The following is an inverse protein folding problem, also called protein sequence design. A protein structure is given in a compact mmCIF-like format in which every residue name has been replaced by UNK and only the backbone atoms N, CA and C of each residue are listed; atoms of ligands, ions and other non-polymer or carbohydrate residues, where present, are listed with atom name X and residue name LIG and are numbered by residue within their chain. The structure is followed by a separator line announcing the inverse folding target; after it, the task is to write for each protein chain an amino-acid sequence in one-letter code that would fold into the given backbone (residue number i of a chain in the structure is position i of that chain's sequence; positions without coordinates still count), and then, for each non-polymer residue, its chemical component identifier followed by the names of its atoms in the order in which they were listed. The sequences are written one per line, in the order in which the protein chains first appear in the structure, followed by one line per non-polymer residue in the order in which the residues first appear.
data_IF_955190605840
#
_entry.id   IF_955190605840
#
_cell.length_a   1.000
_cell.length_b   1.000
_cell.length_c   1.000
_cell.angle_alpha   90.00
_cell.angle_beta   90.00
_cell.angle_gamma   90.00
#
_symmetry.space_group_name_H-M   'P 1'
#
loop_
_entity.id
_entity.type
_entity.pdbx_description
1 polymer ?
#
# COMPACT_ATOMS: atom_id res chain seq x y z
N UNK A 1 9.04 -5.76 -23.03
CA UNK A 1 8.53 -5.33 -21.64
C UNK A 1 8.65 -6.70 -20.90
N UNK A 2 9.64 -7.64 -20.42
CA UNK A 2 9.21 -8.72 -19.47
C UNK A 2 8.62 -8.48 -18.64
N UNK A 3 6.95 -8.71 -18.38
CA UNK A 3 6.15 -8.77 -17.46
C UNK A 3 6.78 -9.65 -16.17
N UNK A 4 6.72 -9.18 -14.56
CA UNK A 4 7.15 -9.92 -13.92
C UNK A 4 6.16 -10.58 -13.52
N UNK A 5 6.41 -11.97 -13.70
CA UNK A 5 5.63 -13.16 -13.75
C UNK A 5 5.01 -13.20 -12.34
N UNK A 6 5.35 -13.01 -11.28
CA UNK A 6 5.17 -13.08 -9.87
C UNK A 6 4.11 -11.69 -9.35
N UNK A 7 4.34 -10.56 -10.58
CA UNK A 7 3.13 -9.45 -10.57
C UNK A 7 2.26 -9.87 -10.76
N UNK A 8 2.03 -10.13 -11.99
CA UNK A 8 0.69 -11.14 -12.57
C UNK A 8 0.19 -11.96 -11.78
N UNK A 9 0.86 -12.48 -11.19
CA UNK A 9 0.30 -13.46 -10.10
C UNK A 9 -0.54 -12.28 -9.17
N UNK A 10 0.08 -11.56 -8.03
CA UNK A 10 -0.10 -11.00 -7.16
C UNK A 10 -1.24 -10.06 -7.81
N UNK A 11 -1.55 -9.38 -8.64
CA UNK A 11 -2.45 -8.69 -9.34
C UNK A 11 -3.70 -9.81 -9.46
N UNK A 12 -3.74 -10.45 -9.96
CA UNK A 12 -4.62 -11.90 -10.15
C UNK A 12 -5.04 -11.99 -9.18
N UNK A 13 -4.70 -12.17 -8.06
CA UNK A 13 -4.73 -12.76 -6.69
C UNK A 13 -5.86 -11.63 -6.14
N UNK A 14 -5.28 -10.64 -5.93
CA UNK A 14 -5.17 -9.02 -5.66
C UNK A 14 -7.17 -8.94 -6.25
N UNK A 15 -7.18 -8.98 -7.30
CA UNK A 15 -8.40 -9.08 -8.58
C UNK A 15 -9.80 -9.74 -8.29
N UNK A 16 -8.92 -11.08 -7.75
CA UNK A 16 -9.90 -11.75 -7.54
C UNK A 16 -10.22 -11.74 -6.23
N UNK A 17 -9.83 -11.52 -4.76
CA UNK A 17 -9.63 -11.06 -3.48
C UNK A 17 -10.58 -9.40 -3.57
N UNK A 18 -10.77 -8.63 -4.67
CA UNK A 18 -11.54 -7.64 -4.71
C UNK A 18 -13.07 -8.34 -5.38
N UNK A 19 -12.97 -9.14 -6.03
CA UNK A 19 -14.72 -9.35 -6.86
C UNK A 19 -15.27 -10.03 -5.86
N UNK A 20 -14.78 -10.66 -4.55
CA UNK A 20 -15.23 -11.25 -3.67
C UNK A 20 -16.36 -10.58 -2.72
N UNK A 21 -17.07 -11.11 -1.56
CA UNK A 21 -17.83 -10.42 -0.88
C UNK A 21 -17.10 -9.87 0.53
N UNK A 22 -15.74 -10.30 0.90
CA UNK A 22 -14.77 -10.72 1.33
C UNK A 22 -14.10 -9.51 1.98
N UNK A 23 -13.56 -8.81 1.37
CA UNK A 23 -13.32 -7.65 1.39
C UNK A 23 -12.80 -6.16 2.27
N UNK A 24 -11.55 -6.69 3.16
CA UNK A 24 -12.07 -6.51 4.26
C UNK A 24 -11.01 -5.00 4.07
N UNK A 25 -10.13 -4.61 3.45
CA UNK A 25 -9.84 -3.25 3.29
C UNK A 25 -8.82 -3.27 1.92
N UNK A 26 -8.42 -2.16 1.10
CA UNK A 26 -8.30 -2.30 -0.09
C UNK A 26 -7.62 -0.48 -0.23
N UNK A 27 -6.14 -1.11 -0.43
CA UNK A 27 -5.46 -0.10 -0.93
C UNK A 27 -5.03 0.46 -1.72
N UNK A 28 -5.20 1.71 -2.66
CA UNK A 28 -5.01 1.84 -3.82
C UNK A 28 -4.79 2.94 -4.50
N UNK A 29 -3.18 3.55 -4.76
CA UNK A 29 -2.68 4.27 -5.23
C UNK A 29 -2.46 4.39 -6.99
N UNK A 30 -2.80 5.56 -7.11
CA UNK A 30 -2.41 6.11 -8.33
C UNK A 30 -1.08 6.87 -8.91
N UNK A 31 -0.10 6.53 -9.26
CA UNK A 31 1.21 7.29 -9.28
C UNK A 31 0.73 8.16 -10.66
N UNK A 32 0.53 9.41 -11.07
CA UNK A 32 0.95 9.76 -12.61
C UNK A 32 2.49 10.27 -12.67
N UNK A 33 3.02 10.53 -14.08
CA UNK A 33 4.22 10.89 -14.35
C UNK A 33 4.48 12.08 -14.15
N UNK A 34 3.32 13.19 -14.14
CA UNK A 34 3.67 14.47 -13.26
C UNK A 34 3.97 14.36 -11.97
N UNK A 35 3.93 14.07 -11.29
CA UNK A 35 4.26 13.60 -9.60
C UNK A 35 2.91 13.89 -8.88
N UNK A 36 1.91 13.84 -9.46
CA UNK A 36 0.67 13.80 -8.74
C UNK A 36 0.82 12.28 -8.60
N UNK A 37 -0.10 12.49 -7.10
CA UNK A 37 -0.77 11.38 -6.42
C UNK A 37 -1.84 11.19 -6.51
N UNK A 38 -2.86 10.30 -6.15
CA UNK A 38 -4.27 9.88 -5.70
C UNK A 38 -4.47 8.63 -4.76
N UNK A 39 -4.74 8.89 -3.69
CA UNK A 39 -5.03 7.63 -2.93
C UNK A 39 -6.59 7.48 -2.91
N UNK A 40 -6.67 6.11 -3.14
CA UNK A 40 -7.89 5.82 -2.54
C UNK A 40 -7.64 4.66 -1.34
N UNK A 41 -8.32 4.88 0.16
CA UNK A 41 -8.87 4.10 0.90
C UNK A 41 -10.08 3.79 1.08
N UNK A 42 -10.13 2.11 0.87
CA UNK A 42 -11.70 1.61 1.33
C UNK A 42 -11.26 0.62 2.47
N UNK A 43 -12.24 0.29 3.02
CA UNK A 43 -11.88 0.39 4.84
C UNK A 43 -13.57 -0.24 5.15
N UNK A 44 -13.88 -1.80 5.44
CA UNK A 44 -15.51 -1.84 5.93
C UNK A 44 -14.97 -1.56 7.78
N UNK A 45 -14.17 -0.86 7.96
CA UNK A 45 -14.41 -0.43 9.58
C UNK A 45 -15.79 0.66 10.34
N UNK A 46 -15.98 0.62 10.81
CA UNK A 46 -17.03 1.45 11.51
C UNK A 46 -16.24 2.18 12.64
N UNK A 47 -15.10 1.56 13.25
CA UNK A 47 -14.38 2.63 13.96
C UNK A 47 -12.94 2.95 13.56
N UNK A 48 -12.70 4.37 14.02
CA UNK A 48 -11.30 4.99 13.45
C UNK A 48 -10.12 4.26 14.41
N UNK A 49 -10.30 3.38 15.43
CA UNK A 49 -9.14 3.05 15.78
C UNK A 49 -8.88 1.58 15.34
N UNK A 50 -9.80 1.03 14.62
CA UNK A 50 -9.83 -0.54 13.99
C UNK A 50 -8.96 0.09 12.56
N UNK A 51 -9.49 1.32 11.56
CA UNK A 51 -8.91 1.69 10.56
C UNK A 51 -7.17 1.89 10.92
N UNK A 52 -6.86 2.24 11.78
CA UNK A 52 -5.85 2.39 12.63
C UNK A 52 -5.15 1.73 12.56
N UNK A 53 -5.48 0.42 13.31
CA UNK A 53 -4.80 -0.67 13.21
C UNK A 53 -4.24 -1.84 11.99
N UNK A 54 -5.91 -1.89 11.12
CA UNK A 54 -5.77 -2.23 9.53
C UNK A 54 -4.69 -1.70 9.21
N UNK A 55 -4.92 -0.39 8.90
CA UNK A 55 -3.76 0.44 8.02
C UNK A 55 -2.58 0.18 8.80
N UNK A 56 -1.91 0.07 9.94
CA UNK A 56 -0.59 0.08 10.51
C UNK A 56 0.24 -1.38 9.86
N UNK A 57 -0.43 -2.02 9.83
CA UNK A 57 -0.40 -3.74 9.25
C UNK A 57 -0.17 -2.89 8.14
N UNK A 58 -1.38 -2.83 7.29
CA UNK A 58 -0.59 -2.83 5.72
C UNK A 58 0.26 -2.13 5.71
N UNK A 59 0.95 -0.87 6.08
CA UNK A 59 2.18 -0.05 6.05
C UNK A 59 3.17 -1.05 6.49
N UNK A 60 3.14 -1.55 7.76
CA UNK A 60 4.24 -2.72 7.88
C UNK A 60 4.60 -4.30 6.57
N UNK A 61 3.51 -4.52 6.34
CA UNK A 61 3.71 -5.33 5.47
C UNK A 61 4.54 -4.83 4.00
N UNK A 62 4.01 -3.61 3.63
CA UNK A 62 4.77 -2.98 2.72
C UNK A 62 6.26 -2.35 2.92
N UNK A 63 6.16 -1.93 3.80
CA UNK A 63 7.74 -1.54 4.38
C UNK A 63 8.52 -3.15 4.53
N UNK A 64 8.49 -4.23 4.69
CA UNK A 64 8.96 -5.43 5.03
C UNK A 64 9.45 -5.84 3.54
N UNK A 65 8.68 -5.87 2.57
CA UNK A 65 8.62 -6.00 0.82
C UNK A 65 10.00 -4.90 0.67
N UNK A 66 9.22 -4.19 1.02
CA UNK A 66 10.55 -2.86 0.17
C UNK A 66 11.90 -2.93 0.89
N UNK A 67 11.69 -3.31 2.30
CA UNK A 67 13.46 -3.31 2.76
C UNK A 67 14.15 -4.68 2.37
N UNK A 68 13.34 -5.79 2.44
CA UNK A 68 13.70 -7.08 1.68
C UNK A 68 14.31 -6.83 0.40
N UNK A 69 13.83 -6.40 -0.53
CA UNK A 69 13.87 -6.04 -2.15
C UNK A 69 15.27 -4.98 -2.18
N UNK A 70 15.00 -3.91 -1.67
CA UNK A 70 16.21 -3.04 -1.57
C UNK A 70 17.81 -3.20 -0.67
N UNK A 71 17.49 -4.20 -0.10
CA UNK A 71 18.78 -4.69 1.08
C UNK A 71 19.06 -3.94 1.86
N UNK A 72 18.04 -3.27 2.45
CA UNK A 72 17.46 -2.00 3.38
C UNK A 72 17.06 -2.35 4.72
N UNK A 73 16.93 -1.49 5.99
CA UNK A 73 16.38 -2.29 7.26
C UNK A 73 15.47 -1.74 7.16
N UNK A 74 14.36 -2.37 8.19
CA UNK A 74 12.99 -1.65 7.74
C UNK A 74 12.87 -0.37 8.33
N UNK A 75 13.86 0.40 9.89
CA UNK A 75 13.77 1.29 9.95
C UNK A 75 14.28 2.62 8.32
N UNK A 76 14.95 2.14 7.95
CA UNK A 76 15.24 3.47 6.98
C UNK A 76 14.30 3.30 6.03
N UNK A 77 13.56 2.52 5.66
CA UNK A 77 12.51 2.74 4.65
C UNK A 77 10.82 3.34 5.46
N UNK A 78 10.77 3.24 6.40
CA UNK A 78 10.04 3.55 7.48
C UNK A 78 10.58 5.18 7.94
N UNK A 79 11.56 5.49 8.13
CA UNK A 79 12.37 6.84 8.01
C UNK A 79 11.70 7.53 6.86
N UNK A 80 12.11 7.18 5.88
CA UNK A 80 11.99 7.62 4.22
C UNK A 80 10.74 7.69 4.11
N UNK A 81 9.56 6.92 3.97
CA UNK A 81 8.07 6.78 4.05
C UNK A 81 7.29 8.13 4.74
N UNK A 82 8.45 8.61 6.25
CA UNK A 82 7.62 9.70 7.28
C UNK A 82 7.57 10.66 6.50
N UNK A 83 9.57 10.81 5.89
CA UNK A 83 9.75 12.01 5.26
C UNK A 83 8.94 12.43 4.12
N UNK A 84 8.73 11.69 2.82
CA UNK A 84 8.06 11.83 2.30
C UNK A 84 6.24 11.87 2.34
N UNK A 85 5.85 11.41 2.90
CA UNK A 85 4.34 11.91 3.59
C UNK A 85 4.02 12.66 4.34
N UNK A 86 5.23 13.76 5.02
CA UNK A 86 5.17 15.00 5.32
C UNK A 86 5.05 16.43 4.36
N UNK A 87 5.63 15.41 3.36
CA UNK A 87 5.78 16.29 2.13
C UNK A 87 4.26 16.12 1.28
N UNK A 88 3.70 15.39 1.46
CA UNK A 88 2.44 15.30 0.09
C UNK A 88 1.52 16.10 0.84
N UNK A 89 0.82 16.68 -0.10
CA UNK A 89 -0.28 17.81 -0.45
C UNK A 89 -1.50 16.28 0.12
N UNK A 90 -2.39 16.01 1.06
CA UNK A 90 -3.55 15.49 0.86
C UNK A 90 -4.47 16.70 0.15
N UNK A 91 -5.49 16.34 -0.67
CA UNK A 91 -6.54 17.17 -1.00
C UNK A 91 -7.77 16.35 -1.09
#
# INVERSE_FOLDING_TARGET
MMTNPRFEEVKTEAAEAVSGDDLRSVYTGIVHENGRHEYYFGNDTEEAAELREAAAVQVGMLVRVLADRSDSRVEEIAELAVERAEQMELR
#
